data_IF_440672238936
#
_entry.id   IF_440672238936
#
_cell.length_a   1.000
_cell.length_b   1.000
_cell.length_c   1.000
_cell.angle_alpha   90.00
_cell.angle_beta   90.00
_cell.angle_gamma   90.00
#
_symmetry.space_group_name_H-M   'P 1'
#
loop_
_entity.id
_entity.type
_entity.pdbx_description
1 polymer ?
#
# COMPACT_ATOMS: atom_id res chain seq x y z
N UNK A 1 7.94 10.98 -28.06
CA UNK A 1 8.27 11.85 -26.77
C UNK A 1 8.31 11.32 -25.19
N UNK A 2 9.28 11.10 -24.58
CA UNK A 2 9.63 10.62 -23.45
C UNK A 2 8.24 11.65 -22.65
N UNK A 3 8.17 10.71 -21.38
CA UNK A 3 7.27 11.32 -20.61
C UNK A 3 7.84 10.62 -19.35
N UNK A 4 7.75 11.46 -18.20
CA UNK A 4 8.04 10.96 -16.92
C UNK A 4 6.34 10.09 -16.16
N UNK A 5 6.28 9.00 -16.10
CA UNK A 5 5.52 8.82 -15.34
C UNK A 5 5.55 8.12 -13.89
N UNK A 6 4.39 8.88 -12.54
CA UNK A 6 4.57 8.40 -11.77
C UNK A 6 2.87 7.52 -11.65
N UNK A 7 3.41 6.15 -11.11
CA UNK A 7 1.77 5.17 -10.59
C UNK A 7 1.62 5.58 -9.18
N UNK A 8 0.62 5.64 -8.63
CA UNK A 8 0.47 5.64 -7.44
C UNK A 8 -0.88 4.80 -6.90
N UNK A 9 -0.52 3.85 -6.34
CA UNK A 9 -1.47 2.72 -5.65
C UNK A 9 -2.45 3.13 -4.65
N UNK A 10 -3.52 3.64 -4.89
CA UNK A 10 -4.06 4.00 -2.99
C UNK A 10 -5.17 2.87 -2.62
N UNK A 11 -4.80 2.55 -2.28
CA UNK A 11 -5.83 1.67 -0.70
C UNK A 11 -6.94 1.84 -0.93
N UNK A 12 -8.02 1.08 -0.99
CA UNK A 12 -9.30 1.88 -0.53
C UNK A 12 -9.41 1.43 0.87
N UNK A 13 -8.70 0.44 1.40
CA UNK A 13 -8.89 0.26 2.82
C UNK A 13 -8.04 1.71 3.55
N UNK A 14 -8.70 1.89 4.74
CA UNK A 14 -8.06 2.58 5.96
C UNK A 14 -6.97 2.68 6.69
N UNK A 15 -5.90 3.13 6.01
CA UNK A 15 -4.38 3.21 6.34
C UNK A 15 -4.57 3.49 7.75
N UNK A 16 -4.11 2.24 8.04
CA UNK A 16 -4.19 1.99 9.66
C UNK A 16 -2.29 1.27 9.78
N UNK A 17 -1.53 2.73 10.58
CA UNK A 17 -0.07 2.13 10.97
C UNK A 17 -0.09 1.61 12.47
N UNK A 18 0.57 0.41 12.65
CA UNK A 18 0.54 0.26 13.66
C UNK A 18 1.67 1.42 14.32
N UNK A 19 2.00 1.76 15.75
CA UNK A 19 2.48 1.93 16.62
C UNK A 19 3.78 1.25 16.93
N UNK A 20 4.95 1.92 17.06
CA UNK A 20 6.12 1.14 17.79
C UNK A 20 5.91 0.09 18.60
N UNK A 21 5.38 0.55 19.42
CA UNK A 21 5.26 -0.27 21.11
C UNK A 21 4.28 -1.46 20.75
N UNK A 22 2.93 -1.20 19.58
CA UNK A 22 2.49 -2.17 19.05
C UNK A 22 2.71 -3.27 17.98
N UNK A 23 3.95 -2.67 17.30
CA UNK A 23 5.05 -3.54 16.29
C UNK A 23 5.76 -4.36 16.91
N UNK A 24 6.33 -4.11 17.55
CA UNK A 24 7.27 -5.18 19.01
C UNK A 24 7.16 -6.10 19.31
N UNK A 25 5.89 -6.51 20.03
CA UNK A 25 5.38 -7.81 20.23
C UNK A 25 5.21 -8.56 18.90
N UNK A 26 4.52 -8.48 18.03
CA UNK A 26 4.19 -9.43 16.77
C UNK A 26 5.45 -10.17 16.08
N UNK A 27 6.67 -8.95 16.21
CA UNK A 27 7.64 -8.50 15.63
C UNK A 27 8.47 -10.09 16.54
N UNK A 28 8.41 -10.24 17.56
CA UNK A 28 8.68 -11.37 18.04
C UNK A 28 8.25 -13.04 17.68
N UNK A 29 6.76 -12.82 18.53
CA UNK A 29 5.82 -13.86 18.70
C UNK A 29 5.26 -14.64 17.08
N UNK A 30 4.44 -13.24 16.16
CA UNK A 30 3.93 -13.69 14.80
C UNK A 30 4.43 -13.13 13.93
N UNK A 31 5.66 -13.55 13.24
CA UNK A 31 6.21 -12.58 12.18
C UNK A 31 5.39 -12.61 10.84
N UNK A 32 4.50 -13.44 10.58
CA UNK A 32 3.64 -13.52 9.65
C UNK A 32 2.23 -12.54 9.49
N UNK A 33 2.46 -11.92 10.54
CA UNK A 33 1.03 -10.83 11.32
C UNK A 33 0.74 -10.19 9.78
N UNK A 34 1.24 -9.66 9.05
CA UNK A 34 1.04 -9.48 7.84
C UNK A 34 -0.05 -10.14 6.83
N UNK A 35 0.80 -11.06 6.45
CA UNK A 35 0.16 -12.48 5.87
C UNK A 35 -0.94 -13.02 6.18
N UNK A 36 -1.11 -13.47 7.56
CA UNK A 36 -2.40 -13.99 8.16
C UNK A 36 -3.50 -13.12 8.13
N UNK A 37 -3.04 -11.41 8.18
CA UNK A 37 -4.20 -10.90 8.43
C UNK A 37 -4.94 -10.77 6.76
N UNK A 38 -3.83 -10.74 6.04
CA UNK A 38 -4.60 -11.19 4.68
C UNK A 38 -5.31 -12.46 3.92
N UNK A 39 -4.37 -13.52 4.56
CA UNK A 39 -5.41 -14.74 4.38
C UNK A 39 -6.51 -14.46 4.83
N UNK A 40 -6.87 -14.14 6.64
CA UNK A 40 -8.00 -14.02 6.73
C UNK A 40 -9.26 -13.20 5.95
N UNK A 41 -8.68 -11.98 5.39
CA UNK A 41 -9.94 -10.93 4.75
C UNK A 41 -9.91 -11.40 3.84
N UNK A 42 -8.96 -12.51 2.88
CA UNK A 42 -9.72 -13.23 1.67
C UNK A 42 -10.32 -14.18 2.43
N UNK A 43 -10.48 -14.91 3.29
CA UNK A 43 -11.24 -15.89 3.84
C UNK A 43 -13.03 -15.34 3.89
N UNK A 44 -12.81 -14.41 4.62
CA UNK A 44 -13.52 -13.89 4.90
C UNK A 44 -14.60 -13.08 3.86
N UNK A 45 -14.24 -13.19 3.14
CA UNK A 45 -14.96 -12.29 1.64
C UNK A 45 -14.41 -11.02 1.31
N UNK A 46 -13.38 -10.35 2.41
CA UNK A 46 -13.40 -8.89 2.17
C UNK A 46 -11.67 -8.62 1.20
N UNK A 47 -12.28 -8.86 -0.20
CA UNK A 47 -11.11 -8.32 -0.88
C UNK A 47 -10.57 -7.13 -0.61
N UNK A 48 -9.34 -6.53 -0.76
CA UNK A 48 -8.39 -5.61 -0.66
C UNK A 48 -8.70 -5.48 -2.42
N UNK A 49 -8.90 -3.86 -2.18
CA UNK A 49 -9.15 -3.16 -3.34
C UNK A 49 -7.98 -1.57 -3.36
N UNK A 50 -7.67 -1.70 -4.53
CA UNK A 50 -7.08 -0.32 -4.63
C UNK A 50 -7.23 0.66 -5.80
N UNK A 51 -6.97 1.68 -5.81
CA UNK A 51 -7.17 2.95 -7.02
C UNK A 51 -5.87 3.22 -7.74
N UNK A 52 -5.71 2.71 -9.45
CA UNK A 52 -4.45 3.77 -9.44
C UNK A 52 -4.42 4.69 -10.05
N UNK A 53 -3.68 5.80 -9.62
CA UNK A 53 -3.66 6.93 -10.66
C UNK A 53 -2.22 7.31 -11.30
N UNK A 54 -2.14 7.35 -12.50
CA UNK A 54 -1.27 7.72 -13.29
C UNK A 54 -0.79 9.13 -13.37
N UNK A 55 0.14 9.57 -12.71
CA UNK A 55 0.46 11.30 -13.24
C UNK A 55 1.70 11.16 -13.96
N UNK A 56 1.21 11.39 -15.16
CA UNK A 56 2.03 11.62 -16.46
C UNK A 56 2.46 12.80 -16.61
N UNK A 57 4.05 13.48 -16.55
CA UNK A 57 4.59 14.73 -16.52
C UNK A 57 5.51 14.52 -18.24
N UNK A 58 5.02 15.63 -18.55
CA UNK A 58 6.01 16.13 -20.09
C UNK A 58 7.48 16.41 -19.61
N UNK A 59 8.41 15.98 -20.33
CA UNK A 59 9.78 17.08 -19.84
C UNK A 59 10.02 19.01 -20.02
N UNK A 60 8.85 18.97 -20.34
CA UNK A 60 8.73 20.41 -20.30
C UNK A 60 8.61 21.02 -18.90
N UNK A 61 7.48 19.98 -18.17
CA UNK A 61 7.44 20.15 -16.70
C UNK A 61 8.37 20.08 -15.69
N UNK A 62 9.41 18.85 -15.86
CA UNK A 62 10.30 18.45 -15.42
C UNK A 62 11.31 19.32 -15.09
N UNK A 63 11.58 20.50 -15.81
CA UNK A 63 12.67 21.37 -15.90
C UNK A 63 12.80 22.71 -14.57
N UNK A 64 11.53 22.78 -13.43
CA UNK A 64 11.52 23.48 -13.16
C UNK A 64 11.36 23.11 -11.25
#
# INVERSE_FOLDING_TARGET
EAASCKSHYKSEQVINNLSVETANEPSGSHPDYSLRDLYYALAAGKYPSWTIYIQVMTFKQTKT
#
